data_IF_211476860289
#
_entry.id   IF_211476860289
#
_cell.length_a   1.000
_cell.length_b   1.000
_cell.length_c   1.000
_cell.angle_alpha   90.00
_cell.angle_beta   90.00
_cell.angle_gamma   90.00
#
_symmetry.space_group_name_H-M   'P 1'
#
loop_
_entity.id
_entity.type
_entity.pdbx_description
1 polymer ?
#
# COMPACT_ATOMS: atom_id res chain seq x y z
N UNK A 1 -8.96 -40.99 -7.75
CA UNK A 1 -8.44 -41.84 -8.54
C UNK A 1 -8.34 -42.52 -9.22
N UNK A 2 -9.88 -43.80 -8.41
CA UNK A 2 -9.77 -44.72 -9.41
C UNK A 2 -10.86 -44.76 -10.77
N UNK A 3 -11.47 -43.61 -10.94
CA UNK A 3 -12.38 -42.75 -12.43
C UNK A 3 -10.95 -42.53 -13.02
N UNK A 4 -9.98 -42.27 -12.31
CA UNK A 4 -9.04 -41.78 -13.38
C UNK A 4 -8.78 -42.90 -14.48
N UNK A 5 -8.15 -44.15 -13.16
CA UNK A 5 -7.56 -45.12 -13.87
C UNK A 5 -8.71 -45.89 -14.74
N UNK A 6 -10.07 -45.93 -14.31
CA UNK A 6 -10.92 -46.79 -15.73
C UNK A 6 -10.93 -45.91 -16.63
N UNK A 7 -10.43 -44.52 -17.31
CA UNK A 7 -10.42 -44.10 -18.19
C UNK A 7 -9.30 -43.97 -19.03
N UNK A 8 -8.33 -45.09 -18.21
CA UNK A 8 -6.76 -45.40 -19.10
C UNK A 8 -6.10 -44.44 -18.85
N UNK A 9 -5.97 -43.27 -17.75
CA UNK A 9 -5.22 -42.41 -17.39
C UNK A 9 -3.89 -43.09 -16.69
N UNK A 10 -2.20 -42.67 -17.54
CA UNK A 10 -1.44 -43.20 -16.47
C UNK A 10 -1.16 -42.05 -15.14
N UNK A 11 -1.80 -42.29 -14.27
CA UNK A 11 -1.72 -41.08 -13.20
C UNK A 11 -0.42 -40.79 -12.62
N UNK A 12 0.94 -41.41 -12.74
CA UNK A 12 2.46 -41.67 -12.99
C UNK A 12 2.97 -40.21 -14.34
N UNK A 13 2.12 -40.56 -15.09
CA UNK A 13 2.38 -39.60 -15.97
C UNK A 13 1.74 -37.93 -15.87
N UNK A 14 0.44 -37.79 -15.58
CA UNK A 14 -0.33 -37.12 -14.51
C UNK A 14 0.20 -36.20 -13.64
N UNK A 15 1.34 -37.05 -12.91
CA UNK A 15 1.69 -36.72 -11.59
C UNK A 15 2.67 -35.95 -11.80
N UNK A 16 4.18 -36.28 -12.91
CA UNK A 16 4.98 -36.12 -13.57
C UNK A 16 4.93 -34.77 -14.48
N UNK A 17 3.52 -34.22 -15.15
CA UNK A 17 2.80 -33.27 -16.12
C UNK A 17 2.64 -32.03 -15.30
N UNK A 18 2.21 -32.76 -13.90
CA UNK A 18 1.58 -31.63 -13.23
C UNK A 18 2.94 -31.24 -12.66
N UNK A 19 3.71 -31.57 -11.73
CA UNK A 19 5.09 -31.26 -11.20
C UNK A 19 5.98 -30.73 -12.57
N UNK A 20 5.99 -31.23 -13.22
CA UNK A 20 6.51 -30.39 -14.50
C UNK A 20 6.02 -29.05 -14.83
N UNK A 21 4.56 -29.05 -14.52
CA UNK A 21 3.97 -27.74 -14.54
C UNK A 21 4.08 -26.66 -13.34
N UNK A 22 4.15 -27.71 -12.26
CA UNK A 22 4.78 -26.68 -10.97
C UNK A 22 6.32 -26.37 -10.92
N UNK A 23 6.88 -27.13 -11.92
CA UNK A 23 8.48 -26.69 -11.99
C UNK A 23 8.64 -25.94 -12.73
N UNK A 24 7.79 -25.66 -13.90
CA UNK A 24 7.35 -25.05 -14.74
C UNK A 24 7.01 -23.43 -13.96
N UNK A 25 6.18 -23.09 -13.25
CA UNK A 25 5.75 -22.24 -12.19
C UNK A 25 7.14 -21.77 -11.17
N UNK A 26 7.62 -22.65 -10.95
CA UNK A 26 9.09 -22.16 -9.84
C UNK A 26 10.52 -22.24 -11.12
N UNK A 27 10.10 -22.12 -12.16
CA UNK A 27 11.17 -21.42 -12.77
C UNK A 27 10.90 -20.07 -12.90
N UNK A 28 12.40 -19.47 -11.62
CA UNK A 28 13.03 -18.30 -11.14
C UNK A 28 11.78 -17.23 -11.82
N UNK A 29 11.35 -16.51 -10.43
CA UNK A 29 10.32 -15.62 -10.52
C UNK A 29 11.65 -14.21 -10.87
N UNK A 30 11.76 -13.88 -12.49
CA UNK A 30 12.74 -13.26 -12.39
C UNK A 30 12.42 -11.93 -11.72
N UNK A 31 12.92 -11.29 -10.63
CA UNK A 31 12.55 -10.52 -9.42
C UNK A 31 11.48 -9.25 -10.30
N UNK A 32 10.44 -8.96 -9.86
CA UNK A 32 9.84 -7.71 -10.43
C UNK A 32 10.75 -6.69 -10.57
N UNK A 33 10.49 -5.69 -11.20
CA UNK A 33 11.35 -4.35 -11.40
C UNK A 33 10.42 -3.51 -9.88
N UNK A 34 8.99 -3.44 -9.74
CA UNK A 34 8.66 -3.10 -8.79
C UNK A 34 8.99 -3.87 -7.36
N UNK A 35 9.69 -5.32 -7.23
CA UNK A 35 10.37 -5.37 -6.22
C UNK A 35 11.71 -4.32 -5.82
N UNK A 36 12.68 -4.42 -7.27
CA UNK A 36 13.73 -3.52 -6.43
C UNK A 36 13.59 -2.23 -6.32
N UNK A 37 12.47 -1.81 -6.88
CA UNK A 37 12.12 -0.11 -6.23
C UNK A 37 11.25 0.15 -5.33
N UNK A 38 10.65 -0.79 -4.70
CA UNK A 38 9.78 -1.11 -3.28
C UNK A 38 9.78 -1.60 -2.30
N UNK A 39 9.34 -1.42 -1.25
CA UNK A 39 9.23 -2.78 -0.41
C UNK A 39 7.99 -3.86 -0.17
N UNK A 40 8.67 -4.50 0.16
CA UNK A 40 7.39 -5.73 0.09
C UNK A 40 6.79 -6.00 1.37
N UNK A 41 5.69 -5.14 1.78
CA UNK A 41 4.72 -5.06 2.78
C UNK A 41 4.57 -6.04 3.51
N UNK A 42 3.84 -6.92 2.18
CA UNK A 42 3.37 -8.65 2.77
C UNK A 42 4.12 -9.05 3.47
N UNK A 43 6.04 -9.44 2.55
CA UNK A 43 6.77 -9.87 3.50
C UNK A 43 7.02 -9.28 4.70
N UNK A 44 7.30 -8.24 4.95
CA UNK A 44 7.22 -7.69 6.54
C UNK A 44 6.12 -8.01 7.23
N UNK A 45 5.00 -8.09 7.11
CA UNK A 45 3.72 -8.59 7.52
C UNK A 45 4.24 -10.17 7.82
N UNK A 46 4.98 -10.46 7.10
CA UNK A 46 4.79 -11.99 7.52
C UNK A 46 6.25 -12.24 8.47
N UNK A 47 7.04 -11.41 8.55
CA UNK A 47 8.14 -11.26 9.54
C UNK A 47 7.80 -10.51 10.51
N UNK A 48 6.59 -10.26 11.32
CA UNK A 48 6.05 -9.28 11.99
C UNK A 48 6.92 -8.25 12.20
N UNK A 49 7.50 -7.47 10.88
CA UNK A 49 7.89 -6.40 11.17
C UNK A 49 7.37 -4.98 11.08
N UNK A 50 5.43 -5.10 11.08
CA UNK A 50 4.86 -3.84 11.00
C UNK A 50 4.29 -4.36 12.14
N UNK A 51 3.96 -2.92 12.81
CA UNK A 51 3.27 -2.61 14.04
C UNK A 51 2.31 -2.40 13.71
N UNK A 52 1.18 -2.82 15.04
CA UNK A 52 -0.07 -2.60 14.71
C UNK A 52 -0.89 -1.98 14.45
N UNK A 53 -1.81 -1.75 13.57
CA UNK A 53 -2.37 -0.59 12.99
C UNK A 53 -4.49 -0.36 14.17
N UNK A 54 -4.39 0.61 14.67
CA UNK A 54 -5.88 0.43 15.80
C UNK A 54 -6.79 1.51 14.88
N UNK A 55 -7.77 1.31 15.52
CA UNK A 55 -8.67 2.61 14.91
C UNK A 55 -9.16 2.95 13.20
N UNK A 56 -8.65 2.27 11.92
CA UNK A 56 -8.77 2.61 10.53
C UNK A 56 -10.06 1.47 10.47
N UNK A 57 -10.35 0.83 10.96
CA UNK A 57 -11.39 -0.73 10.21
C UNK A 57 -12.11 0.02 9.24
N UNK A 58 -12.76 1.21 8.97
CA UNK A 58 -14.07 1.90 8.71
C UNK A 58 -13.00 2.10 7.20
N UNK A 59 -12.02 2.66 6.79
CA UNK A 59 -11.00 3.21 5.58
C UNK A 59 -10.60 1.62 5.22
N UNK A 60 -9.81 1.01 6.38
CA UNK A 60 -9.46 -0.49 5.44
C UNK A 60 -10.34 -1.40 5.16
N UNK A 61 -11.69 -1.41 5.38
CA UNK A 61 -12.51 -2.22 4.98
C UNK A 61 -13.03 -1.76 3.29
N UNK A 62 -13.34 -0.29 3.52
CA UNK A 62 -13.63 0.70 2.49
C UNK A 62 -12.22 0.84 1.09
N UNK A 63 -11.43 0.29 1.92
CA UNK A 63 -9.66 0.10 1.06
C UNK A 63 -10.54 -1.67 0.31
N UNK A 64 -10.54 -2.59 0.84
CA UNK A 64 -10.91 -3.49 0.67
C UNK A 64 -12.05 -4.03 -0.04
N UNK A 65 -13.36 -3.43 -0.37
CA UNK A 65 -14.21 -3.39 -0.83
C UNK A 65 -13.83 -2.81 -1.93
N UNK A 66 -13.38 -1.66 -2.51
CA UNK A 66 -12.32 -1.03 -3.34
C UNK A 66 -11.37 -1.98 -4.34
N UNK A 67 -10.92 -2.65 -3.92
CA UNK A 67 -9.81 -3.45 -4.47
C UNK A 67 -10.51 -5.26 -4.84
N UNK A 68 -11.69 -5.34 -3.98
CA UNK A 68 -11.92 -6.36 -4.77
C UNK A 68 -13.18 -5.96 -6.03
N UNK A 69 -13.70 -4.96 -6.36
CA UNK A 69 -14.49 -4.43 -7.29
C UNK A 69 -13.91 -4.98 -8.84
N UNK A 70 -14.47 -5.04 -9.91
CA UNK A 70 -14.13 -5.34 -11.10
C UNK A 70 -13.50 -4.18 -12.00
N UNK A 71 -13.84 -3.14 -11.54
CA UNK A 71 -13.94 -1.81 -12.11
C UNK A 71 -13.85 -0.67 -11.54
N UNK A 72 -13.13 -0.06 -11.82
CA UNK A 72 -12.51 1.21 -10.58
C UNK A 72 -12.27 0.63 -9.24
N UNK A 73 -11.04 -0.09 -9.21
CA UNK A 73 -10.50 -0.94 -8.17
C UNK A 73 -9.60 -0.22 -7.58
N UNK A 74 -9.18 1.02 -7.79
CA UNK A 74 -7.99 1.85 -6.86
C UNK A 74 -8.08 2.64 -6.16
N UNK A 75 -8.34 2.64 -4.93
CA UNK A 75 -8.25 3.54 -3.61
C UNK A 75 -7.73 4.76 -4.01
N UNK A 76 -7.80 5.68 -3.57
CA UNK A 76 -6.70 6.90 -3.27
C UNK A 76 -6.57 7.08 -1.63
N UNK A 77 -6.04 6.95 -0.83
CA UNK A 77 -6.41 7.83 0.29
C UNK A 77 -5.92 9.15 0.38
N UNK A 78 -6.91 10.13 0.63
CA UNK A 78 -6.84 11.39 0.91
C UNK A 78 -6.47 11.72 2.52
N UNK A 79 -6.14 12.35 2.83
CA UNK A 79 -6.14 13.18 3.98
C UNK A 79 -4.70 13.95 4.54
N UNK A 80 -4.57 14.63 5.41
CA UNK A 80 -3.22 15.38 5.80
C UNK A 80 -1.74 14.35 6.39
N UNK A 81 -1.00 14.94 6.12
CA UNK A 81 0.31 14.32 6.46
C UNK A 81 0.43 14.40 8.06
N UNK A 82 0.54 12.55 8.01
CA UNK A 82 0.94 12.58 9.84
C UNK A 82 -0.81 11.66 10.26
N UNK A 83 -1.95 11.85 9.50
CA UNK A 83 -2.96 11.10 9.83
C UNK A 83 -2.95 9.29 9.64
N UNK A 84 -1.67 8.71 9.79
CA UNK A 84 -1.55 7.28 9.13
C UNK A 84 -2.02 6.74 7.24
N UNK A 85 -1.81 7.44 6.91
CA UNK A 85 -2.62 6.54 5.44
C UNK A 85 -1.49 5.64 5.25
N UNK A 86 -0.17 5.57 5.41
CA UNK A 86 0.33 4.31 4.83
C UNK A 86 0.03 2.94 5.86
N UNK A 87 0.06 3.20 6.94
CA UNK A 87 -0.57 2.22 8.05
C UNK A 87 -1.80 1.97 7.41
N UNK A 88 -2.53 1.85 7.04
CA UNK A 88 -3.83 1.24 6.24
C UNK A 88 -3.30 0.23 5.39
N UNK A 89 -2.22 0.64 4.32
CA UNK A 89 -1.83 -0.16 3.37
C UNK A 89 -0.62 -1.32 4.13
N UNK A 90 -0.14 -1.18 5.45
CA UNK A 90 0.37 -2.05 5.92
C UNK A 90 -0.27 -3.23 6.90
N UNK A 91 -1.47 -2.54 7.28
CA UNK A 91 -2.63 -3.81 8.09
C UNK A 91 -3.15 -4.27 6.99
N UNK A 92 -3.50 -3.50 5.39
CA UNK A 92 -3.93 -4.38 4.58
C UNK A 92 -2.69 -5.49 3.99
N UNK A 93 -1.55 -5.52 4.06
CA UNK A 93 -0.84 -6.15 4.10
C UNK A 93 -0.89 -7.51 5.32
N UNK A 94 -0.83 -7.19 6.57
CA UNK A 94 -1.33 -7.76 7.61
C UNK A 94 -2.66 -8.79 7.38
N UNK A 95 -3.69 -8.26 6.93
CA UNK A 95 -5.12 -8.84 6.72
C UNK A 95 -4.83 -9.92 5.97
N UNK A 96 -3.87 -9.55 4.75
CA UNK A 96 -3.71 -10.59 3.58
C UNK A 96 -3.01 -11.47 4.40
N UNK A 97 -2.01 -11.61 4.70
CA UNK A 97 -0.92 -12.67 5.43
C UNK A 97 -1.69 -13.73 6.61
N UNK A 98 -2.53 -12.95 7.35
CA UNK A 98 -4.00 -13.55 8.12
C UNK A 98 -4.47 -14.22 7.36
N UNK A 99 -4.94 -13.92 6.18
CA UNK A 99 -5.82 -14.57 5.60
C UNK A 99 -7.41 -14.14 5.65
N UNK A 100 -7.27 -13.46 6.67
CA UNK A 100 -8.78 -12.11 7.03
C UNK A 100 -9.32 -11.11 5.99
N UNK A 101 -9.18 -11.76 4.41
CA UNK A 101 -9.90 -11.10 3.34
C UNK A 101 -10.47 -11.56 2.18
N UNK A 102 -11.56 -10.89 1.66
CA UNK A 102 -12.35 -11.56 0.77
C UNK A 102 -10.72 -12.48 -0.53
N UNK A 103 -11.89 -13.20 -0.96
CA UNK A 103 -11.41 -14.38 -2.00
C UNK A 103 -10.47 -13.85 -3.26
N UNK A 104 -10.74 -12.36 -3.51
CA UNK A 104 -9.73 -11.55 -4.37
C UNK A 104 -8.94 -11.26 -4.04
N UNK A 105 -8.86 -11.05 -2.91
CA UNK A 105 -7.31 -10.44 -2.00
C UNK A 105 -6.57 -11.18 -1.81
N UNK A 106 -6.96 -12.59 -1.51
CA UNK A 106 -6.36 -14.33 -0.52
C UNK A 106 -5.06 -14.29 -1.70
N UNK A 107 -3.88 -14.10 -1.36
CA UNK A 107 -2.67 -14.35 -1.78
C UNK A 107 -1.95 -13.08 -2.55
N UNK A 108 -2.50 -12.40 -2.66
CA UNK A 108 -1.96 -10.71 -3.22
C UNK A 108 -0.85 -10.44 -1.94
N UNK A 109 -0.05 -9.86 -2.71
CA UNK A 109 1.17 -9.04 -2.20
C UNK A 109 1.31 -7.85 -2.46
N UNK A 110 1.65 -7.02 -1.66
CA UNK A 110 1.36 -5.33 -1.26
C UNK A 110 2.77 -4.99 -1.50
N UNK A 111 3.10 -4.32 -2.20
CA UNK A 111 4.39 -3.54 -2.57
C UNK A 111 4.13 -2.22 -2.71
N UNK A 112 5.15 -1.38 -1.66
CA UNK A 112 4.90 0.35 -1.11
C UNK A 112 6.54 0.75 -2.13
N UNK A 113 5.67 1.05 -3.21
CA UNK A 113 6.75 1.78 -4.06
C UNK A 113 7.22 3.64 -3.77
N UNK A 114 8.50 3.71 -3.15
CA UNK A 114 8.91 5.08 -3.53
C UNK A 114 9.68 5.57 -4.94
N UNK A 115 8.33 6.77 -5.54
CA UNK A 115 8.49 7.26 -6.17
C UNK A 115 9.68 8.69 -6.62
N UNK A 116 10.19 9.00 -5.51
CA UNK A 116 11.39 9.56 -5.54
C UNK A 116 13.07 8.79 -5.22
N UNK A 117 12.93 7.74 -5.20
CA UNK A 117 14.06 6.78 -5.55
C UNK A 117 14.09 6.46 -7.02
N UNK A 118 12.80 5.97 -7.30
CA UNK A 118 13.13 5.90 -8.63
C UNK A 118 12.74 7.30 -9.82
N UNK A 119 12.83 8.44 -9.46
CA UNK A 119 13.28 9.12 -10.61
C UNK A 119 15.02 9.38 -10.37
N UNK A 120 15.76 9.54 -8.76
CA UNK A 120 16.87 10.15 -8.54
C UNK A 120 17.36 8.75 -9.20
N UNK A 121 16.99 7.46 -9.46
CA UNK A 121 18.18 6.83 -10.22
C UNK A 121 17.78 6.75 -11.74
N UNK A 122 17.21 7.74 -12.19
CA UNK A 122 17.03 7.70 -13.67
C UNK A 122 18.48 9.35 -13.96
N UNK A 123 19.10 8.86 -14.59
CA UNK A 123 19.63 10.15 -15.26
C UNK A 123 19.34 10.93 -15.94
N UNK A 124 17.88 10.73 -16.70
CA UNK A 124 17.70 11.31 -18.24
C UNK A 124 16.19 10.42 -17.89
N UNK A 125 15.17 12.14 -18.38
CA UNK A 125 13.75 11.37 -18.47
C UNK A 125 13.32 10.50 -19.07
N UNK A 126 13.95 10.18 -20.37
CA UNK A 126 13.74 8.35 -20.98
C UNK A 126 13.73 7.47 -20.23
N UNK A 127 14.52 7.67 -19.22
CA UNK A 127 15.13 6.21 -18.54
C UNK A 127 14.24 5.90 -17.60
N UNK A 128 13.57 7.04 -16.79
CA UNK A 128 12.35 6.55 -16.01
C UNK A 128 11.03 6.37 -16.75
N UNK A 129 10.99 6.94 -17.31
CA UNK A 129 9.25 6.70 -18.50
C UNK A 129 9.49 5.44 -18.42
N UNK A 130 10.80 4.74 -19.27
CA UNK A 130 10.66 3.31 -19.40
C UNK A 130 10.77 2.66 -18.57
N UNK A 131 11.27 2.78 -16.97
CA UNK A 131 11.18 1.93 -15.91
C UNK A 131 9.62 1.92 -15.78
N UNK A 132 8.80 2.97 -15.81
CA UNK A 132 7.35 3.33 -14.95
C UNK A 132 6.82 2.51 -16.17
N UNK A 133 7.19 2.05 -17.31
CA UNK A 133 6.07 1.83 -18.65
C UNK A 133 6.86 -0.16 -18.36
N UNK A 134 7.81 -0.53 -18.13
CA UNK A 134 8.09 -1.80 -17.56
C UNK A 134 7.25 -2.20 -16.47
N UNK A 135 7.17 -1.31 -15.09
CA UNK A 135 6.84 -2.08 -14.11
C UNK A 135 5.46 -1.91 -14.33
N UNK A 136 4.41 -0.81 -14.84
CA UNK A 136 3.23 -0.94 -15.39
C UNK A 136 3.09 -2.52 -15.97
N UNK A 137 3.76 -2.52 -17.02
CA UNK A 137 3.53 -3.80 -17.96
C UNK A 137 3.44 -5.36 -17.23
N UNK A 138 4.99 -5.29 -16.02
CA UNK A 138 4.97 -6.22 -15.78
C UNK A 138 3.80 -6.50 -14.18
N UNK A 139 3.37 -5.32 -13.90
CA UNK A 139 2.22 -5.32 -12.89
C UNK A 139 0.63 -5.87 -13.92
N UNK A 140 0.70 -5.72 -15.08
CA UNK A 140 -0.63 -6.00 -15.86
C UNK A 140 -0.19 -7.38 -16.22
N UNK A 141 0.80 -7.65 -16.27
CA UNK A 141 0.95 -9.36 -16.12
C UNK A 141 0.88 -10.22 -14.80
N UNK A 142 1.00 -9.92 -13.91
CA UNK A 142 0.88 -10.38 -12.66
C UNK A 142 0.22 -9.81 -11.68
N UNK A 143 -1.18 -10.37 -11.89
CA UNK A 143 -2.50 -9.86 -11.29
C UNK A 143 -2.18 -10.07 -9.53
N UNK A 144 -1.64 -10.69 -9.02
CA UNK A 144 -0.97 -11.04 -7.30
C UNK A 144 -0.86 -9.73 -6.83
N UNK A 145 -0.16 -8.96 -8.16
CA UNK A 145 1.12 -7.69 -7.03
C UNK A 145 0.01 -6.35 -6.95
N UNK A 146 -0.24 -5.96 -5.77
CA UNK A 146 -1.10 -4.27 -5.12
C UNK A 146 -0.07 -3.53 -5.04
N UNK A 147 0.29 -2.52 -6.23
CA UNK A 147 1.02 -1.47 -5.28
C UNK A 147 0.48 -0.27 -4.87
N UNK A 148 1.34 0.00 -3.42
CA UNK A 148 0.71 1.43 -3.12
C UNK A 148 2.33 2.41 -3.60
N UNK A 149 1.60 3.76 -3.48
CA UNK A 149 2.07 4.90 -4.04
C UNK A 149 1.98 6.02 -3.24
N UNK A 150 2.77 6.27 -2.15
CA UNK A 150 2.66 7.31 -1.24
C UNK A 150 2.95 8.55 -1.95
N UNK A 151 2.21 9.95 -1.52
CA UNK A 151 2.72 10.62 -2.47
C UNK A 151 2.29 10.48 -3.31
N UNK A 152 1.12 9.89 -4.41
CA UNK A 152 0.88 9.85 -5.98
C UNK A 152 1.06 10.86 -6.84
N UNK A 153 0.40 12.16 -6.33
CA UNK A 153 0.79 13.30 -6.46
C UNK A 153 2.02 13.26 -7.52
N UNK A 154 3.02 13.25 -6.82
CA UNK A 154 4.08 13.49 -7.46
C UNK A 154 4.43 12.83 -9.14
N UNK A 155 3.83 11.72 -9.23
CA UNK A 155 3.52 11.08 -10.51
C UNK A 155 2.69 12.08 -11.83
N UNK A 156 2.10 12.85 -11.50
CA UNK A 156 0.66 13.62 -12.04
C UNK A 156 1.10 14.57 -11.81
N UNK A 157 1.71 15.54 -11.19
CA UNK A 157 2.16 17.56 -10.74
C UNK A 157 3.80 17.49 -10.92
N UNK A 158 4.36 16.51 -11.77
CA UNK A 158 5.50 17.00 -12.41
C UNK A 158 5.94 17.73 -13.44
N UNK A 159 4.12 17.82 -13.93
CA UNK A 159 4.42 18.35 -15.87
C UNK A 159 4.52 19.84 -15.88
N UNK A 160 4.54 20.80 -14.40
CA UNK A 160 4.21 22.18 -14.77
C UNK A 160 5.51 22.77 -14.81
N UNK A 161 6.79 22.34 -14.27
CA UNK A 161 8.13 23.13 -14.82
C UNK A 161 8.97 22.21 -15.93
N UNK A 162 9.68 22.92 -16.89
CA UNK A 162 10.30 22.66 -17.72
C UNK A 162 11.21 21.30 -17.25
N UNK A 163 11.25 20.17 -17.88
CA UNK A 163 11.74 18.86 -17.47
C UNK A 163 10.88 18.11 -16.14
N UNK A 164 9.65 18.34 -15.51
CA UNK A 164 9.00 17.23 -14.88
C UNK A 164 8.64 16.48 -15.37
N UNK A 165 8.19 15.42 -14.91
CA UNK A 165 8.28 14.12 -15.17
C UNK A 165 6.46 13.70 -15.36
N UNK A 166 5.66 13.65 -16.37
CA UNK A 166 4.30 13.65 -16.50
C UNK A 166 4.05 11.84 -16.79
N UNK A 167 3.99 11.00 -15.66
CA UNK A 167 4.13 9.48 -15.53
C UNK A 167 2.31 9.00 -15.72
N UNK A 168 1.69 10.04 -15.32
CA UNK A 168 0.31 10.00 -15.37
C UNK A 168 -0.41 9.73 -16.81
N UNK A 169 0.44 9.63 -17.86
CA UNK A 169 -0.12 9.57 -19.39
C UNK A 169 0.62 7.59 -19.67
N UNK A 170 1.06 7.51 -19.04
CA UNK A 170 1.83 5.82 -18.69
C UNK A 170 0.55 5.53 -18.28
N UNK A 171 0.36 6.23 -16.65
CA UNK A 171 -1.02 5.31 -15.77
C UNK A 171 -1.93 5.37 -16.18
N UNK A 172 -2.94 6.03 -16.83
CA UNK A 172 -4.18 6.38 -17.38
C UNK A 172 -4.07 5.29 -18.32
N UNK A 173 -3.87 4.81 -19.31
CA UNK A 173 -4.15 3.26 -20.11
C UNK A 173 -4.31 2.51 -19.56
N UNK A 174 -3.32 2.17 -17.98
CA UNK A 174 -3.28 1.12 -17.28
C UNK A 174 -4.45 0.75 -15.97
N UNK A 175 -4.81 1.95 -15.55
CA UNK A 175 -6.07 1.88 -15.04
C UNK A 175 -7.19 2.13 -15.85
N UNK A 176 -6.93 2.61 -16.45
CA UNK A 176 -8.47 2.33 -17.42
C UNK A 176 -8.64 0.86 -17.53
N UNK A 177 -8.14 0.19 -18.10
CA UNK A 177 -7.90 -1.32 -18.35
C UNK A 177 -8.15 -2.25 -16.81
N UNK A 178 -8.75 -1.57 -15.75
CA UNK A 178 -8.82 -2.31 -14.62
C UNK A 178 -7.49 -3.16 -13.99
N UNK A 179 -6.84 -3.92 -15.10
CA UNK A 179 -5.87 -5.05 -14.78
C UNK A 179 -4.61 -4.08 -13.55
N UNK A 180 -4.58 -3.33 -13.86
CA UNK A 180 -3.06 -2.62 -12.50
C UNK A 180 -4.51 -2.04 -11.37
N UNK A 181 -3.92 -2.79 -10.44
CA UNK A 181 -4.20 -2.42 -8.69
C UNK A 181 -3.36 -2.24 -8.04
N UNK A 182 -3.75 -0.80 -7.91
CA UNK A 182 -2.95 0.67 -6.92
C UNK A 182 -3.58 1.08 -5.99
N UNK A 183 -2.95 1.13 -5.00
CA UNK A 183 -3.34 2.01 -3.57
C UNK A 183 -2.83 3.56 -3.78
N UNK A 184 -3.38 4.84 -4.33
CA UNK A 184 -2.43 6.19 -4.05
C UNK A 184 -2.55 6.31 -2.40
N UNK A 185 -1.66 7.25 -2.11
CA UNK A 185 -1.88 7.95 -1.06
C UNK A 185 -1.50 9.43 -1.52
N UNK A 186 -2.27 10.30 -0.94
CA UNK A 186 -2.02 11.89 -1.30
C UNK A 186 -2.62 12.94 0.37
N UNK A 187 -2.21 14.39 -0.10
CA UNK A 187 -2.76 15.15 1.00
C UNK A 187 -4.08 16.05 0.10
N UNK A 188 -5.00 16.33 0.96
CA UNK A 188 -6.11 17.36 0.10
C UNK A 188 -5.75 18.30 -0.51
N UNK A 189 -5.13 18.90 -0.20
CA UNK A 189 -4.42 20.03 -0.67
C UNK A 189 -3.83 19.46 -2.33
N UNK A 190 -3.30 18.66 -2.03
CA UNK A 190 -2.20 17.45 -3.14
C UNK A 190 -3.49 17.38 -4.51
N UNK A 191 -4.21 16.34 -3.49
CA UNK A 191 -5.53 16.01 -4.79
C UNK A 191 -6.51 17.00 -5.15
N UNK A 192 -6.27 18.34 -4.98
CA UNK A 192 -7.11 19.43 -5.76
C UNK A 192 -6.20 20.08 -6.58
N UNK A 193 -5.45 19.87 -6.27
CA UNK A 193 -4.22 20.68 -7.41
C UNK A 193 -3.40 19.92 -8.27
N UNK A 194 -3.30 18.48 -8.40
CA UNK A 194 -3.01 17.62 -9.40
C UNK A 194 -3.88 16.78 -9.28
N UNK A 195 -5.06 15.99 -9.02
CA UNK A 195 -5.75 14.53 -9.68
C UNK A 195 -6.74 14.99 -9.98
N UNK A 196 -7.72 16.29 -9.05
CA UNK A 196 -8.61 16.49 -9.33
C UNK A 196 -9.09 16.94 -10.66
N UNK A 197 -8.45 18.22 -11.16
CA UNK A 197 -8.09 18.53 -12.18
C UNK A 197 -8.05 17.75 -13.19
N UNK A 198 -7.38 16.50 -13.25
CA UNK A 198 -7.47 15.12 -14.42
C UNK A 198 -8.61 14.57 -14.39
N UNK A 199 -9.63 14.75 -15.14
CA UNK A 199 -11.10 14.06 -14.72
C UNK A 199 -10.87 12.93 -15.27
N UNK A 200 -9.48 12.32 -16.18
CA UNK A 200 -9.37 10.93 -16.24
C UNK A 200 -8.74 10.13 -15.45
N UNK A 201 -7.74 10.33 -14.30
CA UNK A 201 -6.93 10.04 -13.19
C UNK A 201 -8.52 10.01 -12.14
N UNK A 202 -9.26 11.10 -11.64
CA UNK A 202 -10.02 11.15 -11.33
C UNK A 202 -11.43 10.22 -11.08
N UNK A 203 -11.81 9.83 -12.37
CA UNK A 203 -13.12 8.45 -12.40
C UNK A 203 -12.12 7.36 -12.12
N UNK A 204 -11.04 7.12 -12.15
CA UNK A 204 -10.38 6.14 -11.50
C UNK A 204 -9.99 5.80 -10.61
N UNK A 205 -9.76 6.39 -9.92
CA UNK A 205 -9.70 6.69 -8.39
C UNK A 205 -11.02 6.74 -7.58
N UNK A 206 -11.42 5.70 -6.26
CA UNK A 206 -12.46 5.58 -5.16
C UNK A 206 -11.65 6.54 -4.17
N UNK A 207 -12.22 8.03 -3.77
CA UNK A 207 -11.58 8.33 -2.82
C UNK A 207 -12.21 7.59 -1.10
N UNK A 208 -11.01 7.64 -0.75
CA UNK A 208 -11.02 7.60 0.67
C UNK A 208 -10.75 8.20 1.58
N UNK A 209 -11.46 8.90 2.62
CA UNK A 209 -10.82 10.05 3.18
C UNK A 209 -10.18 9.36 4.99
N UNK A 210 -9.01 10.25 5.30
CA UNK A 210 -8.43 9.60 6.02
C UNK A 210 -8.61 10.84 7.32
N UNK A 211 -9.31 11.00 8.25
CA UNK A 211 -8.89 12.08 9.30
C UNK A 211 -8.11 11.37 10.52
N UNK A 212 -8.20 12.56 11.08
CA UNK A 212 -7.44 12.31 12.38
C UNK A 212 -8.12 11.60 13.23
N UNK A 213 -7.66 10.67 14.26
CA UNK A 213 -8.56 9.56 15.13
C UNK A 213 -9.33 10.65 16.43
N UNK A 214 -10.52 10.08 16.39
CA UNK A 214 -10.96 11.33 18.40
C UNK A 214 -9.62 10.59 19.28
N UNK A 215 -10.12 11.56 19.91
CA UNK A 215 -9.35 11.41 21.05
C UNK A 215 -9.54 9.80 22.18
N UNK A 216 -10.58 9.04 21.57
CA UNK A 216 -10.35 8.13 22.03
C UNK A 216 -9.77 6.69 21.42
N UNK A 217 -9.88 6.76 19.97
CA UNK A 217 -9.17 6.28 19.01
C UNK A 217 -7.89 6.50 19.42
N UNK A 218 -7.14 7.72 19.31
CA UNK A 218 -5.74 8.29 20.04
C UNK A 218 -5.18 7.69 20.95
N UNK A 219 -6.01 7.44 22.31
CA UNK A 219 -5.57 6.57 23.65
C UNK A 219 -5.54 5.60 23.08
N UNK A 220 -6.16 4.87 22.57
CA UNK A 220 -5.96 3.50 22.10
C UNK A 220 -5.07 3.01 20.98
N UNK A 221 -4.82 4.15 20.17
CA UNK A 221 -3.49 3.67 19.82
C UNK A 221 -2.01 3.82 20.34
N UNK A 222 -2.15 5.29 21.24
CA UNK A 222 -0.57 5.10 22.22
C UNK A 222 -0.52 4.18 23.05
N UNK A 223 -2.03 3.72 23.50
CA UNK A 223 -1.73 2.60 24.80
C UNK A 223 -1.10 1.15 23.84
N UNK A 224 -1.76 1.07 22.76
CA UNK A 224 -1.07 -0.31 22.10
C UNK A 224 0.15 -0.24 21.43
N UNK A 225 0.66 1.21 21.30
CA UNK A 225 2.18 1.37 20.57
C UNK A 225 2.96 1.42 21.64
N UNK A 226 2.40 1.77 23.44
CA UNK A 226 3.53 2.42 24.64
C UNK A 226 4.24 0.74 24.76
N UNK A 227 3.79 -0.62 24.55
CA UNK A 227 4.43 -1.81 25.19
C UNK A 227 5.54 -1.82 23.63
N UNK A 228 5.82 -1.16 22.71
CA UNK A 228 6.27 -1.37 21.79
C UNK A 228 7.91 -0.65 22.12
N UNK A 229 8.01 1.02 22.48
CA UNK A 229 8.30 2.07 23.40
C UNK A 229 8.77 1.60 24.29
N UNK A 230 8.32 1.03 25.20
CA UNK A 230 8.82 0.66 26.41
C UNK A 230 9.76 -0.67 26.51
N UNK A 231 9.69 -1.52 25.28
CA UNK A 231 10.69 -2.59 24.79
C UNK A 231 11.78 -2.05 24.56
N UNK A 232 11.66 -1.27 23.37
CA UNK A 232 12.50 -0.66 22.64
C UNK A 232 13.27 0.49 23.98
N UNK A 233 12.82 1.45 24.52
CA UNK A 233 13.53 2.22 24.98
C UNK A 233 13.84 1.31 26.19
N UNK A 234 13.91 0.90 26.76
CA UNK A 234 13.75 -0.38 28.06
C UNK A 234 13.40 0.46 29.58
N UNK A 235 12.19 0.94 29.26
CA UNK A 235 11.52 2.10 29.77
C UNK A 235 10.04 1.87 30.66
N UNK A 236 9.48 2.22 31.70
CA UNK A 236 8.13 1.91 31.58
C UNK A 236 7.65 3.34 31.70
N UNK A 237 6.42 3.32 30.60
CA UNK A 237 5.79 4.16 30.39
C UNK A 237 4.37 4.05 31.46
N UNK A 238 4.10 4.89 32.19
CA UNK A 238 2.87 4.69 33.09
C UNK A 238 1.63 5.72 32.02
N UNK A 239 0.37 4.72 32.53
CA UNK A 239 -1.07 5.12 31.51
C UNK A 239 -1.30 6.49 31.82
N UNK A 240 -0.88 7.03 32.74
CA UNK A 240 -1.34 8.88 33.09
C UNK A 240 -0.58 9.62 32.23
N UNK A 241 0.68 8.92 31.57
CA UNK A 241 1.12 10.19 30.88
C UNK A 241 0.93 10.25 29.28
N UNK A 242 0.14 9.18 29.08
CA UNK A 242 -0.30 8.89 27.93
C UNK A 242 -1.80 9.95 27.41
N UNK A 243 -2.47 10.56 28.53
CA UNK A 243 -3.30 11.32 28.58
C UNK A 243 -2.77 12.46 28.57
N UNK A 244 -1.52 12.59 29.05
CA UNK A 244 -1.08 13.83 29.32
C UNK A 244 -0.42 14.35 28.14
N UNK A 245 0.41 13.32 27.47
CA UNK A 245 0.98 13.49 25.87
C UNK A 245 -0.26 14.02 25.00
N UNK A 246 -1.37 13.10 25.12
CA UNK A 246 -2.62 13.92 24.51
C UNK A 246 -2.88 14.90 24.65
N UNK A 247 -2.89 15.66 25.47
CA UNK A 247 -3.46 17.22 26.10
C UNK A 247 -2.36 18.17 25.63
N UNK A 248 -0.88 17.73 25.91
CA UNK A 248 0.19 18.52 25.57
C UNK A 248 0.28 18.97 23.82
N UNK A 249 -0.01 17.50 23.06
CA UNK A 249 0.11 17.33 21.69
C UNK A 249 -0.86 18.56 21.19
N UNK A 250 -2.10 18.20 21.80
CA UNK A 250 -3.35 19.10 21.29
C UNK A 250 -3.56 20.53 21.21
N UNK A 251 -2.46 20.89 22.74
CA UNK A 251 -2.36 22.60 22.90
C UNK A 251 -1.31 22.91 22.33
N UNK A 252 0.17 22.72 21.95
CA UNK A 252 0.89 22.97 21.86
C UNK A 252 1.44 22.71 20.53
N UNK A 253 1.29 21.75 19.74
CA UNK A 253 1.44 21.32 17.93
C UNK A 253 0.09 21.67 17.40
N UNK A 254 0.42 22.40 16.57
CA UNK A 254 -0.44 22.86 15.73
C UNK A 254 -0.39 22.54 14.29
N UNK A 255 1.20 22.33 13.39
CA UNK A 255 1.29 22.29 12.34
C UNK A 255 1.70 21.01 12.02
N UNK A 256 1.17 19.70 13.07
CA UNK A 256 1.36 18.65 12.82
C UNK A 256 -0.22 17.90 13.01
N UNK A 257 -0.60 16.77 12.32
CA UNK A 257 -1.65 16.19 12.57
C UNK A 257 -1.79 15.14 13.90
N UNK A 258 -2.75 14.04 14.27
CA UNK A 258 -2.81 13.43 14.85
C UNK A 258 -2.76 11.86 14.08
N UNK A 259 -2.33 10.87 14.52
CA UNK A 259 -1.75 10.26 15.53
C UNK A 259 0.15 10.59 15.35
N UNK A 260 0.88 11.43 13.98
CA UNK A 260 2.07 11.27 14.21
C UNK A 260 2.31 12.11 15.56
N UNK A 261 2.15 13.26 15.95
CA UNK A 261 2.82 14.38 16.57
C UNK A 261 2.65 13.74 17.75
N UNK A 262 1.55 12.81 18.89
CA UNK A 262 1.74 12.43 19.50
C UNK A 262 2.32 10.60 20.13
N UNK A 263 2.75 10.33 18.67
CA UNK A 263 3.49 9.15 18.77
C UNK A 263 4.98 9.72 18.89
N UNK A 264 5.42 10.85 18.22
CA UNK A 264 6.95 11.49 18.30
C UNK A 264 7.25 11.80 19.81
N UNK A 265 5.99 12.48 20.51
CA UNK A 265 6.33 13.00 21.61
C UNK A 265 6.27 11.57 22.74
N UNK A 266 5.81 10.11 22.44
CA UNK A 266 5.51 8.86 23.22
C UNK A 266 7.23 8.71 22.93
N UNK A 267 7.89 8.73 21.61
CA UNK A 267 9.00 8.00 21.38
C UNK A 267 10.39 8.89 21.81
N UNK A 268 10.10 10.34 22.08
CA UNK A 268 11.18 11.30 22.95
C UNK A 268 11.24 10.74 24.42
#
# INVERSE_FOLDING_TARGET
>A
IRILLSLGVDINKLYSDISEKRKIKQKKSKKLIVEELGVDLTKRAKNNELDPVIGRDIELNRVIEILSRRTKNNPLLIGEAGVGKTAIAEELARRIVSGNVPMPLKNKRIISVDMACTVAGAKYRGEFEERIKKMVKELEDNDDVIIFIDEIHTLVGAGGAEGAIDASNILKPALARGKLKLIGATTISEYKKFIEKDNALDRRFQKVFVEEPDKSNLKNILMNLKSIYEAYHGVKIEEKLIDKIIELSDRYIYDRCEPDKSIDILDE
#
